data_IF_868544811448
#
_entry.id   IF_868544811448
#
_cell.length_a   1.000
_cell.length_b   1.000
_cell.length_c   1.000
_cell.angle_alpha   90.00
_cell.angle_beta   90.00
_cell.angle_gamma   90.00
#
_symmetry.space_group_name_H-M   'P 1'
#
loop_
_entity.id
_entity.type
_entity.pdbx_description
1 polymer ?
#
# COMPACT_ATOMS: atom_id res chain seq x y z
N UNK A 1 -16.64 -15.94 -15.56
CA UNK A 1 -14.86 -16.56 -16.01
C UNK A 1 -14.35 -15.31 -15.00
N UNK A 2 -13.08 -15.69 -14.35
CA UNK A 2 -12.29 -14.51 -13.65
C UNK A 2 -11.45 -14.36 -14.49
N UNK A 3 -10.93 -12.81 -14.39
CA UNK A 3 -9.73 -12.36 -15.21
C UNK A 3 -8.50 -12.88 -15.23
N UNK A 4 -7.64 -13.18 -15.96
CA UNK A 4 -6.22 -14.00 -15.75
C UNK A 4 -5.70 -13.35 -14.43
N UNK A 5 -5.37 -12.44 -14.72
CA UNK A 5 -4.67 -11.30 -13.26
C UNK A 5 -5.31 -11.71 -11.82
N UNK A 6 -6.58 -12.04 -11.60
CA UNK A 6 -7.36 -12.50 -10.79
C UNK A 6 -7.76 -13.99 -10.44
N UNK A 7 -6.79 -14.45 -11.17
CA UNK A 7 -6.50 -15.85 -10.99
C UNK A 7 -5.37 -16.00 -10.06
N UNK A 8 -4.58 -15.50 -10.18
CA UNK A 8 -3.04 -15.23 -9.87
C UNK A 8 -3.81 -14.42 -8.53
N UNK A 9 -3.18 -15.32 -7.11
CA UNK A 9 -3.78 -14.28 -5.56
C UNK A 9 -2.71 -14.07 -5.17
N UNK A 10 -2.63 -12.41 -5.32
CA UNK A 10 -1.34 -11.46 -4.92
C UNK A 10 -1.50 -11.02 -3.59
N UNK A 11 -0.79 -11.12 -2.83
CA UNK A 11 -0.71 -10.49 -1.71
C UNK A 11 -1.10 -8.80 -1.31
N UNK A 12 -2.03 -8.77 -1.03
CA UNK A 12 -1.96 -7.09 -0.32
C UNK A 12 -1.24 -6.34 0.32
N UNK A 13 -0.93 -5.24 -0.04
CA UNK A 13 -0.57 -4.30 0.38
C UNK A 13 -0.92 -2.55 0.97
N UNK A 14 -0.29 -2.18 1.55
CA UNK A 14 -0.53 -0.45 1.67
C UNK A 14 0.79 0.51 1.72
N UNK A 15 0.25 1.51 1.16
CA UNK A 15 1.75 2.58 1.16
C UNK A 15 1.16 4.03 1.87
N UNK A 16 2.09 3.94 2.82
CA UNK A 16 1.79 5.22 3.83
C UNK A 16 2.58 6.25 2.82
N UNK A 17 2.09 7.29 2.95
CA UNK A 17 2.02 8.61 2.49
C UNK A 17 1.58 9.65 2.82
N UNK A 18 2.01 10.75 2.56
CA UNK A 18 1.99 12.14 3.34
C UNK A 18 1.42 13.12 2.44
N UNK A 19 0.47 14.19 2.51
CA UNK A 19 0.50 14.94 2.03
C UNK A 19 1.11 16.37 2.20
N UNK A 20 1.42 17.47 1.77
CA UNK A 20 1.93 18.63 1.72
C UNK A 20 2.08 19.29 3.63
N UNK A 21 1.15 18.64 4.04
CA UNK A 21 0.30 19.46 5.52
C UNK A 21 1.18 17.88 6.47
N UNK A 22 1.75 17.34 5.90
CA UNK A 22 2.08 15.88 6.26
C UNK A 22 0.80 15.36 7.25
N UNK A 23 -0.06 15.30 6.99
CA UNK A 23 -1.63 14.72 7.02
C UNK A 23 -0.62 12.90 6.13
N UNK A 24 -0.94 12.06 7.31
CA UNK A 24 -1.01 10.32 6.59
C UNK A 24 -1.65 9.69 5.85
N UNK A 25 -1.83 9.43 4.55
CA UNK A 25 -2.73 8.41 3.99
C UNK A 25 -2.33 7.19 3.78
N UNK A 26 -3.02 6.08 3.71
CA UNK A 26 -3.10 4.77 3.01
C UNK A 26 -4.26 4.64 2.20
N UNK A 27 -3.43 3.77 1.27
CA UNK A 27 -3.95 2.79 0.49
C UNK A 27 -4.09 1.53 0.66
N UNK A 28 -4.93 0.94 -0.19
CA UNK A 28 -4.91 -0.51 -0.36
C UNK A 28 -4.36 -0.84 -2.11
N UNK A 29 -3.28 -1.50 -2.06
CA UNK A 29 -2.68 -2.03 -3.59
C UNK A 29 -2.16 -3.34 -3.46
N UNK A 30 -2.39 -3.82 -4.92
CA UNK A 30 -1.63 -4.88 -5.13
C UNK A 30 -0.97 -5.22 -6.12
N UNK A 31 -0.64 -4.01 -6.69
CA UNK A 31 0.03 -3.93 -8.24
C UNK A 31 1.29 -3.89 -7.41
N UNK A 32 1.88 -4.57 -7.29
CA UNK A 32 3.13 -4.72 -6.26
C UNK A 32 3.93 -5.52 -6.61
N UNK A 33 5.59 -5.24 -7.54
CA UNK A 33 6.34 -6.51 -7.68
C UNK A 33 7.72 -5.88 -7.51
N UNK A 34 8.81 -7.11 -6.94
CA UNK A 34 9.80 -6.77 -6.72
C UNK A 34 10.74 -6.84 -8.38
N UNK A 35 11.07 -5.86 -8.82
CA UNK A 35 11.93 -6.07 -10.15
C UNK A 35 13.20 -6.06 -10.69
N UNK A 36 13.93 -6.06 -9.13
CA UNK A 36 15.59 -5.88 -9.30
C UNK A 36 16.32 -6.38 -7.73
N UNK A 37 16.99 -7.72 -7.75
CA UNK A 37 17.62 -7.69 -6.39
C UNK A 37 18.62 -7.40 -6.28
N UNK A 38 19.91 -6.78 -7.71
CA UNK A 38 21.35 -5.52 -6.92
C UNK A 38 21.11 -4.28 -8.18
N UNK A 39 20.89 -3.10 -7.79
CA UNK A 39 20.00 -3.17 -6.55
C UNK A 39 18.29 -3.64 -6.77
N UNK A 40 17.77 -3.52 -5.11
CA UNK A 40 16.71 -3.70 -4.96
C UNK A 40 15.61 -3.04 -5.18
N UNK A 41 14.54 -3.22 -6.34
CA UNK A 41 13.76 -1.99 -6.77
C UNK A 41 12.07 -3.12 -6.86
N UNK A 42 11.51 -2.09 -5.97
CA UNK A 42 9.96 -2.65 -6.54
C UNK A 42 9.33 -1.43 -7.51
N UNK A 43 8.71 -2.12 -8.26
CA UNK A 43 7.65 -1.29 -9.24
C UNK A 43 6.14 -1.66 -8.55
N UNK A 44 5.40 -0.32 -8.63
CA UNK A 44 4.16 -0.34 -7.93
C UNK A 44 3.20 0.75 -8.92
N UNK A 45 2.26 0.19 -9.15
CA UNK A 45 1.07 0.62 -10.14
C UNK A 45 0.09 1.75 -8.91
N UNK A 46 0.17 2.43 -8.92
CA UNK A 46 -1.19 3.64 -8.29
C UNK A 46 -1.97 5.11 -9.54
N UNK A 47 -3.30 4.50 -9.39
CA UNK A 47 -4.29 5.01 -10.12
C UNK A 47 -4.22 6.59 -9.54
N UNK A 48 -4.13 7.20 -11.06
CA UNK A 48 -4.26 8.72 -10.93
C UNK A 48 -5.25 9.06 -10.07
N UNK A 49 -6.05 8.70 -10.11
CA UNK A 49 -7.39 9.59 -8.90
C UNK A 49 -7.34 9.30 -7.42
N UNK A 50 -6.06 8.79 -7.34
CA UNK A 50 -5.98 8.96 -5.92
C UNK A 50 -5.52 9.65 -4.67
N UNK A 51 -5.49 10.30 -3.92
CA UNK A 51 -4.40 10.99 -2.80
C UNK A 51 -3.40 10.42 -2.87
N UNK A 52 -2.77 8.91 -2.85
CA UNK A 52 -2.14 8.45 -3.10
C UNK A 52 -1.32 8.79 -4.22
N UNK A 53 -1.21 9.17 -5.28
CA UNK A 53 -1.04 9.66 -6.21
C UNK A 53 -0.71 10.83 -6.03
N UNK A 54 -1.56 11.71 -6.19
CA UNK A 54 -0.92 13.20 -5.76
C UNK A 54 0.62 12.89 -4.35
N UNK A 55 0.17 12.35 -3.07
CA UNK A 55 1.13 12.69 -2.51
C UNK A 55 2.66 11.63 -2.50
N UNK A 56 2.71 11.32 -3.59
CA UNK A 56 3.30 10.65 -4.61
C UNK A 56 4.72 11.81 -5.69
N UNK A 57 3.65 12.40 -5.84
CA UNK A 57 3.96 13.91 -6.68
C UNK A 57 5.23 14.67 -5.30
N UNK A 58 4.77 14.54 -4.00
CA UNK A 58 4.95 15.79 -3.41
C UNK A 58 6.24 14.74 -2.36
N UNK A 59 6.23 13.95 -2.61
CA UNK A 59 7.11 13.05 -1.78
C UNK A 59 7.90 12.39 -2.03
N UNK A 60 9.04 11.77 -1.68
CA UNK A 60 10.38 10.92 -2.36
C UNK A 60 10.57 9.63 -1.49
N UNK A 61 9.94 9.86 -0.33
CA UNK A 61 10.02 8.45 0.62
C UNK A 61 8.79 7.87 1.00
N UNK A 62 8.79 6.51 0.98
CA UNK A 62 6.85 6.08 1.31
C UNK A 62 7.45 4.68 1.85
N UNK A 63 6.32 4.34 2.73
CA UNK A 63 6.51 2.80 3.59
C UNK A 63 5.69 1.73 2.66
N UNK A 64 6.63 0.60 1.76
CA UNK A 64 4.85 -0.17 1.64
C UNK A 64 4.88 -1.25 2.77
N UNK A 65 3.87 -1.54 3.19
CA UNK A 65 3.49 -2.21 3.95
C UNK A 65 2.78 -3.71 3.16
N UNK A 66 3.66 -4.75 4.15
CA UNK A 66 3.20 -6.36 3.40
C UNK A 66 1.40 -5.89 4.65
N UNK A 67 0.40 -6.28 4.13
CA UNK A 67 -0.75 -6.63 5.21
C UNK A 67 -0.73 -8.13 5.42
N UNK A 68 -1.27 -8.19 6.67
CA UNK A 68 -1.40 -9.53 7.26
C UNK A 68 -3.15 -9.56 7.57
N UNK A 69 -3.87 -10.83 7.69
CA UNK A 69 -5.11 -11.53 7.82
C UNK A 69 -5.97 -10.32 8.92
N UNK A 70 -5.47 -9.79 9.74
CA UNK A 70 -5.78 -9.33 11.30
C UNK A 70 -6.35 -7.50 10.37
N UNK A 71 -5.61 -7.27 9.78
CA UNK A 71 -5.81 -5.89 8.52
C UNK A 71 -7.89 -6.16 7.66
N UNK A 72 -8.27 -7.09 7.74
CA UNK A 72 -9.27 -7.32 7.56
C UNK A 72 -10.70 -6.53 7.12
N UNK A 73 -10.18 -6.40 8.37
CA UNK A 73 -11.69 -5.14 9.12
C UNK A 73 -11.45 -4.08 8.77
N UNK A 74 -10.79 -3.21 8.14
CA UNK A 74 -10.20 -2.05 7.99
C UNK A 74 -10.07 -2.11 6.31
N UNK A 75 -9.83 -2.92 5.78
CA UNK A 75 -9.61 -2.80 4.51
C UNK A 75 -10.47 -2.00 3.52
N UNK A 76 -11.97 -2.59 3.84
CA UNK A 76 -12.70 -1.96 3.00
C UNK A 76 -12.87 -0.63 3.36
N UNK A 77 -12.83 0.19 4.89
CA UNK A 77 -12.93 1.67 4.81
C UNK A 77 -11.16 2.19 4.00
N UNK A 78 -10.58 1.71 4.24
CA UNK A 78 -9.06 2.03 3.55
C UNK A 78 -9.21 1.95 1.80
N UNK A 79 -9.72 1.12 1.23
CA UNK A 79 -9.53 0.82 -0.13
C UNK A 79 -10.77 1.72 -0.78
N UNK A 80 -12.16 1.64 0.13
CA UNK A 80 -13.48 2.16 -0.91
C UNK A 80 -13.55 3.67 -0.29
N UNK A 81 -12.47 4.05 0.00
CA UNK A 81 -12.85 5.32 0.28
C UNK A 81 -11.83 6.41 0.25
N UNK A 82 -11.80 7.64 -0.46
CA UNK A 82 -11.08 8.45 -1.04
C UNK A 82 -10.59 9.14 -0.13
N UNK A 83 -9.31 9.24 0.09
CA UNK A 83 -8.26 10.49 1.27
C UNK A 83 -8.36 11.85 0.62
N UNK A 84 -8.72 12.30 -0.23
CA UNK A 84 -9.64 13.62 -0.57
C UNK A 84 -10.64 14.20 0.63
N UNK A 85 -11.37 13.04 0.73
CA UNK A 85 -12.50 13.22 1.39
C UNK A 85 -12.93 12.40 2.50
N UNK A 86 -11.86 12.00 3.14
CA UNK A 86 -12.17 10.69 4.23
C UNK A 86 -10.75 11.24 5.23
N UNK A 87 -10.26 11.42 6.44
CA UNK A 87 -9.83 11.22 7.09
C UNK A 87 -9.12 9.87 7.54
N UNK A 88 -8.38 9.03 6.81
CA UNK A 88 -7.87 7.60 7.17
C UNK A 88 -6.77 7.84 8.48
N UNK A 89 -6.00 8.80 8.56
CA UNK A 89 -5.22 8.37 9.71
C UNK A 89 -6.36 8.56 11.23
N UNK A 90 -7.08 9.62 11.24
CA UNK A 90 -8.13 9.34 12.28
C UNK A 90 -8.88 8.22 12.79
N UNK A 91 -9.52 7.78 11.89
CA UNK A 91 -10.00 6.46 11.53
C UNK A 91 -9.28 5.29 11.95
N UNK A 92 -7.99 5.15 12.05
CA UNK A 92 -6.77 4.39 12.07
C UNK A 92 -6.87 4.19 13.61
N UNK A 93 -6.53 5.78 13.89
CA UNK A 93 -6.41 5.64 15.13
C UNK A 93 -7.19 5.76 16.43
N UNK A 94 -8.66 5.88 15.67
CA UNK A 94 -9.75 5.16 16.84
C UNK A 94 -10.25 3.88 16.66
N UNK A 95 -9.40 3.21 15.91
CA UNK A 95 -9.09 1.36 15.97
C UNK A 95 -7.98 1.32 16.27
N UNK A 96 -7.25 1.93 17.15
CA UNK A 96 -5.86 1.57 18.08
C UNK A 96 -5.21 0.81 16.44
N UNK A 97 -5.41 1.08 15.63
CA UNK A 97 -4.56 0.44 14.32
C UNK A 97 -3.10 0.77 14.07
N UNK A 98 -2.53 2.14 14.97
CA UNK A 98 -1.58 2.66 13.96
C UNK A 98 -0.27 2.13 15.34
N UNK A 99 1.09 2.18 14.85
CA UNK A 99 2.18 2.31 15.46
C UNK A 99 3.39 3.25 15.28
N UNK A 100 4.08 3.83 16.07
CA UNK A 100 4.71 5.08 15.30
C UNK A 100 6.43 3.71 15.58
N UNK A 101 6.81 3.71 14.30
CA UNK A 101 8.27 2.96 14.29
C UNK A 101 9.28 4.01 13.67
N UNK A 102 10.28 3.85 14.47
CA UNK A 102 11.23 5.25 14.80
C UNK A 102 10.74 6.81 14.13
N UNK A 103 10.59 7.32 12.47
CA UNK A 103 9.98 8.49 11.77
C UNK A 103 8.89 8.27 11.20
N UNK A 104 8.30 6.45 11.29
CA UNK A 104 7.22 6.30 10.05
C UNK A 104 5.89 5.68 10.78
N UNK A 105 4.83 6.33 10.69
CA UNK A 105 3.62 6.15 11.55
C UNK A 105 2.98 4.79 10.24
N UNK A 106 2.63 3.37 11.00
CA UNK A 106 2.95 2.48 10.32
C UNK A 106 1.51 1.60 10.65
N UNK A 107 0.86 0.87 9.99
CA UNK A 107 0.00 -0.33 10.98
C UNK A 107 0.60 -1.01 11.82
N UNK A 108 -0.07 -1.96 12.85
CA UNK A 108 0.43 -2.32 13.66
C UNK A 108 0.01 -4.04 12.80
N UNK A 109 0.83 -4.77 13.18
CA UNK A 109 0.56 -6.55 12.92
C UNK A 109 0.59 -6.74 11.36
N UNK A 110 1.72 -5.69 10.42
CA UNK A 110 2.24 -5.99 9.31
C UNK A 110 3.15 -7.20 9.14
N UNK A 111 2.93 -7.80 8.12
CA UNK A 111 4.07 -9.02 7.42
C UNK A 111 5.33 -8.22 7.51
N UNK A 112 5.45 -7.19 6.95
CA UNK A 112 6.84 -6.75 6.31
C UNK A 112 6.83 -5.54 6.42
N UNK A 113 7.87 -4.26 6.63
CA UNK A 113 7.82 -3.52 5.59
C UNK A 113 8.77 -2.78 4.86
N UNK A 114 8.98 -2.32 3.90
CA UNK A 114 9.84 -1.49 3.19
C UNK A 114 9.85 -0.09 2.85
N UNK A 115 10.86 0.12 3.87
CA UNK A 115 11.18 1.80 3.16
C UNK A 115 12.09 2.23 1.75
N UNK A 116 11.25 2.95 0.85
CA UNK A 116 11.94 3.19 -0.40
C UNK A 116 11.74 4.63 -0.70
N UNK A 117 12.45 4.45 -1.54
CA UNK A 117 13.02 5.94 -1.93
C UNK A 117 12.42 6.03 -3.50
N UNK A 118 11.16 6.88 -3.78
CA UNK A 118 11.16 7.03 -5.71
C UNK A 118 11.99 7.42 -6.26
N UNK A 119 12.46 6.27 -7.66
CA UNK A 119 13.29 6.52 -8.94
C UNK A 119 12.39 7.30 -9.62
N UNK A 120 11.37 6.84 -10.46
CA UNK A 120 10.83 7.34 -11.69
C UNK A 120 9.41 6.93 -11.08
N UNK A 121 8.42 7.72 -11.95
CA UNK A 121 7.67 7.77 -12.40
C UNK A 121 7.21 7.62 -13.88
N UNK A 122 6.39 6.55 -14.32
CA UNK A 122 6.35 6.30 -15.48
C UNK A 122 4.84 6.58 -16.29
N UNK A 123 4.16 7.14 -16.99
CA UNK A 123 3.08 7.18 -17.52
C UNK A 123 2.38 6.36 -18.46
N UNK A 124 1.68 5.67 -18.17
CA UNK A 124 0.80 4.60 -19.55
C UNK A 124 -0.35 5.20 -19.83
N UNK A 125 -0.53 4.77 -20.82
CA UNK A 125 -2.15 5.12 -21.55
C UNK A 125 -2.99 4.12 -20.38
N UNK A 126 -3.24 4.36 -19.61
CA UNK A 126 -4.18 3.14 -18.52
C UNK A 126 -4.86 4.36 -17.31
N UNK A 127 -4.99 3.74 -16.38
CA UNK A 127 -5.78 4.52 -14.87
C UNK A 127 -4.72 4.18 -13.97
N UNK A 128 -3.47 4.05 -14.18
CA UNK A 128 -2.92 4.05 -13.25
C UNK A 128 -1.13 4.23 -13.77
N UNK A 129 -0.46 5.20 -12.79
CA UNK A 129 0.95 5.32 -13.01
C UNK A 129 1.67 4.07 -13.10
N UNK A 130 2.86 3.93 -13.30
CA UNK A 130 3.72 3.11 -12.43
C UNK A 130 4.98 4.00 -12.04
N UNK A 131 5.39 3.76 -10.33
CA UNK A 131 6.16 4.44 -10.21
C UNK A 131 7.47 3.25 -9.80
N UNK A 132 8.58 3.45 -9.84
CA UNK A 132 10.08 2.63 -9.30
C UNK A 132 10.73 3.16 -8.24
N UNK A 133 10.94 2.52 -7.31
CA UNK A 133 11.26 2.22 -6.17
C UNK A 133 12.62 1.95 -5.53
N UNK A 134 13.60 2.60 -5.08
CA UNK A 134 14.98 1.86 -4.41
C UNK A 134 14.50 1.57 -3.33
N UNK A 135 14.75 0.44 -2.65
CA UNK A 135 14.56 -0.06 -1.53
C UNK A 135 15.86 0.81 -0.66
N UNK A 136 15.07 1.11 0.53
CA UNK A 136 16.55 2.03 1.57
C UNK A 136 16.58 0.64 2.59
N UNK A 137 15.80 0.31 3.35
CA UNK A 137 15.66 -0.51 4.25
C UNK A 137 14.35 -1.36 4.21
N UNK A 138 14.20 -2.55 4.97
CA UNK A 138 13.43 -3.37 5.30
C UNK A 138 13.19 -4.00 6.25
N UNK A 139 11.89 -4.90 6.96
CA UNK A 139 12.14 -5.80 8.08
C UNK A 139 10.90 -6.77 7.50
N UNK A 140 11.02 -7.57 7.86
CA UNK A 140 10.05 -9.11 7.82
C UNK A 140 10.24 -9.30 9.29
N UNK A 141 8.59 -9.27 9.10
CA UNK A 141 7.80 -9.45 11.20
C UNK A 141 7.30 -10.42 11.17
N UNK A 142 6.66 -11.12 9.89
CA UNK A 142 6.05 -12.53 10.00
C UNK A 142 6.20 -12.87 8.48
N UNK A 143 6.34 -14.16 8.47
CA UNK A 143 6.26 -14.95 7.11
C UNK A 143 4.94 -15.64 6.45
N UNK A 144 3.79 -15.94 7.93
CA UNK A 144 2.64 -16.05 8.25
C UNK A 144 1.79 -15.31 8.08
N UNK A 145 0.36 -15.55 7.12
CA UNK A 145 -1.13 -14.79 7.65
C UNK A 145 -0.73 -13.63 6.83
N UNK A 146 -0.22 -13.72 5.34
CA UNK A 146 -0.03 -12.88 4.73
C UNK A 146 -1.83 -12.50 4.21
N UNK A 147 -2.45 -11.37 4.04
CA UNK A 147 -3.76 -10.88 3.57
C UNK A 147 -3.49 -10.83 2.08
N UNK A 148 -4.14 -11.85 0.82
CA UNK A 148 -4.59 -11.65 0.12
C UNK A 148 -5.71 -11.62 -0.62
N UNK A 149 -5.44 -11.06 -2.38
CA UNK A 149 -6.82 -11.12 -3.17
C UNK A 149 -7.91 -12.06 -3.00
N UNK A 150 -7.67 -13.12 -2.85
CA UNK A 150 -8.54 -14.44 -2.34
C UNK A 150 -9.20 -13.86 -1.20
N UNK A 151 -8.50 -13.70 -0.13
CA UNK A 151 -9.22 -13.22 1.22
C UNK A 151 -10.07 -12.20 1.24
N UNK A 152 -10.23 -10.69 0.14
CA UNK A 152 -11.11 -10.11 -0.32
C UNK A 152 -12.30 -10.40 -0.94
N UNK A 153 -11.92 -11.38 -2.16
CA UNK A 153 -12.90 -12.29 -2.57
C UNK A 153 -14.11 -12.61 -1.13
N UNK A 154 -13.49 -13.77 -0.24
CA UNK A 154 -13.99 -14.77 0.26
C UNK A 154 -14.51 -13.66 1.16
N UNK A 155 -14.41 -12.52 1.87
CA UNK A 155 -15.47 -11.78 2.74
C UNK A 155 -15.84 -10.48 2.15
N UNK A 156 -16.07 -10.80 0.04
CA UNK A 156 -16.76 -9.94 -0.32
C UNK A 156 -16.84 -8.24 -0.21
N UNK A 157 -15.11 -7.88 0.26
CA UNK A 157 -15.09 -6.89 0.18
C UNK A 157 -14.64 -6.49 -1.38
N UNK A 158 -14.17 -7.33 -2.03
CA UNK A 158 -13.97 -7.09 -3.79
C UNK A 158 -14.73 -8.25 -4.58
N UNK A 159 -15.72 -8.39 -5.67
CA UNK A 159 -16.38 -8.77 -6.54
C UNK A 159 -15.66 -9.76 -7.55
#
# INVERSE_FOLDING_TARGET
MKRPWNIVNPAIYSLVTYDEKDNLNMNICSYVSAVSLKPKIYSIAVDYSTKTYENLKLNSFVVLQLLSKSHLKIIRKLGKTSGYSFNKENYLRSKEMLDNRRKNTVLKDTCALVELKKMNEINIEGDHAIFTFSVSKYRTLSEGGILTFKDLIDNKIIL
#
